data_IF_608790988834
#
_entry.id   IF_608790988834
#
_cell.length_a   1.000
_cell.length_b   1.000
_cell.length_c   1.000
_cell.angle_alpha   90.00
_cell.angle_beta   90.00
_cell.angle_gamma   90.00
#
_symmetry.space_group_name_H-M   'P 1'
#
loop_
_entity.id
_entity.type
_entity.pdbx_description
1 polymer ?
#
# COMPACT_ATOMS: atom_id res chain seq x y z
N UNK A 1 -7.57 -30.35 3.64
CA UNK A 1 -8.28 -29.38 3.22
C UNK A 1 -7.01 -28.74 3.47
N UNK A 2 -6.78 -27.37 2.46
CA UNK A 2 -5.67 -26.11 2.60
C UNK A 2 -6.56 -25.57 3.44
N UNK A 3 -7.51 -24.99 3.60
CA UNK A 3 -7.87 -23.76 4.29
C UNK A 3 -7.45 -24.58 5.84
N UNK A 4 -7.85 -25.59 6.16
CA UNK A 4 -7.59 -25.39 7.35
C UNK A 4 -6.07 -25.96 7.79
N UNK A 5 -5.23 -26.25 6.65
CA UNK A 5 -4.02 -26.29 7.20
C UNK A 5 -3.27 -24.44 7.11
N UNK A 6 -3.84 -23.62 6.76
CA UNK A 6 -3.66 -22.19 6.69
C UNK A 6 -4.15 -21.47 7.92
N UNK A 7 -5.58 -22.18 8.63
CA UNK A 7 -6.16 -21.83 9.78
C UNK A 7 -4.71 -22.09 10.80
N UNK A 8 -4.20 -23.75 10.82
CA UNK A 8 -3.18 -24.00 11.92
C UNK A 8 -1.87 -23.03 11.24
N UNK A 9 -1.47 -23.05 10.17
CA UNK A 9 -0.21 -22.39 10.29
C UNK A 9 -0.30 -20.84 10.61
N UNK A 10 -1.64 -19.94 10.79
CA UNK A 10 -1.83 -18.98 11.88
C UNK A 10 -1.28 -18.98 12.67
N UNK A 11 -2.78 -20.02 13.55
CA UNK A 11 -2.15 -20.19 14.76
C UNK A 11 -1.18 -20.45 15.38
N UNK A 12 -0.60 -21.28 14.85
CA UNK A 12 0.49 -21.07 15.69
C UNK A 12 1.51 -19.57 15.64
N UNK A 13 1.67 -19.01 14.56
CA UNK A 13 2.23 -17.41 14.70
C UNK A 13 1.52 -16.02 15.64
N UNK A 14 0.26 -17.11 16.03
CA UNK A 14 -0.54 -16.38 16.62
C UNK A 14 0.11 -16.70 18.48
N UNK A 15 -0.14 -17.91 18.57
CA UNK A 15 0.28 -18.51 19.83
C UNK A 15 1.90 -18.29 20.36
N UNK A 16 2.51 -17.99 19.08
CA UNK A 16 4.07 -17.51 19.36
C UNK A 16 4.04 -16.64 20.60
N UNK A 17 2.76 -15.32 19.94
CA UNK A 17 3.14 -14.43 20.86
C UNK A 17 4.48 -13.72 20.54
N UNK A 18 4.82 -13.82 19.44
CA UNK A 18 6.05 -12.78 18.89
C UNK A 18 5.88 -11.48 18.25
N UNK A 19 4.41 -11.56 18.20
CA UNK A 19 4.19 -10.29 17.60
C UNK A 19 2.79 -9.71 17.90
N UNK A 20 2.36 -8.45 17.76
CA UNK A 20 1.07 -7.67 17.79
C UNK A 20 0.95 -6.96 17.33
N UNK A 21 -0.03 -6.44 17.01
CA UNK A 21 -1.14 -5.17 16.32
C UNK A 21 -0.27 -4.02 16.75
N UNK A 22 0.23 -3.08 15.98
CA UNK A 22 0.92 -1.74 16.08
C UNK A 22 -0.69 -0.93 16.91
N UNK A 23 -0.59 0.19 17.50
CA UNK A 23 -1.14 1.37 18.27
C UNK A 23 -1.18 2.16 17.00
N UNK A 24 -0.22 3.05 16.20
CA UNK A 24 0.06 3.37 15.31
C UNK A 24 -0.07 2.55 14.21
N UNK A 25 -0.74 2.56 13.08
CA UNK A 25 -0.73 1.83 11.50
C UNK A 25 0.25 2.33 11.13
N UNK A 26 1.01 3.61 11.21
CA UNK A 26 1.55 3.95 10.88
C UNK A 26 3.51 3.89 11.22
N UNK A 27 3.24 3.35 12.29
CA UNK A 27 4.62 2.63 13.33
C UNK A 27 5.43 1.63 12.11
N UNK A 28 4.72 0.77 11.66
CA UNK A 28 5.30 -0.32 10.84
C UNK A 28 5.89 0.71 9.42
N UNK A 29 5.95 1.83 9.13
CA UNK A 29 6.85 2.33 7.83
C UNK A 29 7.26 3.32 7.80
N UNK A 30 7.33 3.97 9.06
CA UNK A 30 8.11 4.95 9.54
C UNK A 30 9.86 5.01 9.38
N UNK A 31 10.92 5.78 9.62
CA UNK A 31 12.42 5.20 9.03
C UNK A 31 13.18 4.71 9.91
N UNK A 32 12.49 4.33 11.47
CA UNK A 32 12.86 3.29 12.37
C UNK A 32 11.62 2.06 12.48
N UNK A 33 11.36 1.55 11.33
CA UNK A 33 10.31 0.39 11.20
C UNK A 33 11.08 -0.65 11.30
N UNK A 34 12.15 -0.79 12.08
CA UNK A 34 12.64 -1.91 12.24
C UNK A 34 12.22 -2.39 13.89
N UNK A 35 11.81 -0.99 14.37
CA UNK A 35 11.26 -1.36 16.06
C UNK A 35 10.05 -1.93 16.42
N UNK A 36 9.35 -2.04 14.70
CA UNK A 36 7.90 -2.48 14.57
C UNK A 36 7.64 -4.09 15.31
N UNK A 37 6.79 -3.80 16.28
CA UNK A 37 6.56 -5.49 16.95
C UNK A 37 5.44 -6.13 15.95
N UNK A 38 5.04 -5.53 14.67
CA UNK A 38 4.20 -5.91 13.87
C UNK A 38 4.66 -6.41 12.89
N UNK A 39 5.70 -5.84 12.32
CA UNK A 39 6.84 -6.46 11.12
C UNK A 39 7.07 -7.83 11.23
N UNK A 40 7.44 -8.90 10.44
CA UNK A 40 7.47 -10.27 10.12
C UNK A 40 8.57 -10.41 9.70
N UNK A 41 8.48 -10.17 8.82
CA UNK A 41 9.68 -10.13 7.31
C UNK A 41 9.70 -8.76 6.40
N UNK A 42 10.92 -8.59 6.64
CA UNK A 42 11.22 -7.14 5.61
C UNK A 42 12.65 -7.13 4.62
N UNK A 43 12.49 -6.57 3.91
CA UNK A 43 13.84 -6.33 2.87
C UNK A 43 14.49 -5.39 3.72
N UNK A 44 15.59 -5.14 4.54
CA UNK A 44 16.66 -4.45 5.50
C UNK A 44 16.92 -3.61 4.69
N UNK A 45 16.92 -2.19 4.70
CA UNK A 45 17.48 -0.57 4.06
C UNK A 45 17.82 0.07 4.94
N UNK A 46 19.35 0.08 4.15
CA UNK A 46 20.47 1.23 4.96
C UNK A 46 20.74 1.92 4.35
N UNK A 47 20.48 3.35 5.08
CA UNK A 47 21.13 4.00 4.12
C UNK A 47 22.17 4.63 3.87
N UNK A 48 23.27 4.45 4.84
CA UNK A 48 24.32 4.03 5.24
C UNK A 48 25.48 2.95 4.67
N UNK A 49 24.51 2.39 3.83
CA UNK A 49 25.35 0.69 3.40
C UNK A 49 26.23 1.29 2.29
N UNK A 50 27.09 1.20 2.47
CA UNK A 50 27.76 1.15 0.69
C UNK A 50 28.04 0.35 -0.54
N UNK A 51 26.70 0.01 -0.12
CA UNK A 51 26.49 -0.90 -1.94
C UNK A 51 26.24 -0.04 -2.52
N UNK A 52 27.55 -0.05 -3.38
CA UNK A 52 27.82 0.61 -4.93
C UNK A 52 27.32 -0.17 -5.62
N UNK A 53 25.44 -0.30 -6.12
CA UNK A 53 25.46 -0.35 -7.09
C UNK A 53 24.76 0.42 -7.78
N UNK A 54 25.75 1.61 -7.54
CA UNK A 54 25.48 2.81 -8.15
C UNK A 54 25.20 3.65 -9.73
N UNK A 55 24.97 2.26 -10.20
CA UNK A 55 25.65 2.80 -11.39
C UNK A 55 24.68 2.60 -12.62
N UNK A 56 23.63 1.61 -12.54
CA UNK A 56 22.86 1.63 -13.21
C UNK A 56 21.29 1.19 -12.76
N UNK A 57 21.04 0.32 -11.92
CA UNK A 57 20.09 0.17 -11.25
C UNK A 57 20.58 1.06 -9.85
N UNK A 58 21.47 1.31 -9.41
CA UNK A 58 21.76 1.55 -7.80
C UNK A 58 21.46 3.20 -7.66
N UNK A 59 21.20 4.02 -8.58
CA UNK A 59 20.38 5.43 -8.16
C UNK A 59 19.04 5.35 -8.25
N UNK A 60 18.46 3.96 -8.21
CA UNK A 60 17.15 3.20 -7.65
C UNK A 60 17.03 2.76 -6.42
N UNK A 61 18.06 2.17 -6.22
CA UNK A 61 17.56 0.80 -5.03
C UNK A 61 17.56 1.69 -3.42
N UNK A 62 18.34 2.30 -2.80
CA UNK A 62 18.01 2.98 -1.68
C UNK A 62 17.11 4.14 -1.84
N UNK A 63 16.31 4.63 -2.38
CA UNK A 63 15.59 5.46 -2.47
C UNK A 63 14.51 5.34 -2.13
N UNK A 64 13.27 4.83 -0.75
CA UNK A 64 12.22 4.68 -0.74
C UNK A 64 11.39 5.17 -1.93
N UNK A 65 10.93 4.55 -3.10
CA UNK A 65 10.45 4.78 -4.35
C UNK A 65 9.17 4.64 -4.54
N UNK A 66 8.73 3.96 -3.59
CA UNK A 66 7.18 3.48 -3.54
C UNK A 66 6.64 5.34 -3.15
N UNK A 67 7.27 5.71 -2.12
CA UNK A 67 6.54 7.04 -1.37
C UNK A 67 6.88 7.95 -2.74
N UNK A 68 8.78 7.88 -3.45
CA UNK A 68 8.90 9.09 -4.33
C UNK A 68 7.53 8.87 -5.59
N UNK A 69 7.38 7.65 -6.33
CA UNK A 69 6.37 7.31 -7.09
C UNK A 69 4.87 7.87 -6.72
N UNK A 70 4.37 8.10 -5.54
CA UNK A 70 3.19 8.46 -5.27
C UNK A 70 2.64 9.90 -5.33
N UNK A 71 4.08 10.41 -4.41
CA UNK A 71 4.21 11.75 -4.05
C UNK A 71 4.03 12.88 -5.59
N UNK A 72 2.78 14.03 -5.42
CA UNK A 72 3.43 14.85 -6.56
C UNK A 72 4.67 15.76 -6.16
N UNK A 73 5.43 16.45 -7.72
CA UNK A 73 6.64 17.27 -7.60
C UNK A 73 6.68 18.12 -6.53
N UNK A 74 5.61 18.90 -6.18
CA UNK A 74 5.40 19.89 -5.16
C UNK A 74 5.56 19.71 -3.86
N UNK A 75 5.15 18.30 -3.43
CA UNK A 75 5.49 17.72 -2.15
C UNK A 75 6.69 17.65 -1.56
N UNK A 76 7.77 17.97 -2.43
CA UNK A 76 9.34 18.25 -2.11
C UNK A 76 9.79 19.66 -1.44
N UNK A 77 9.06 20.80 -1.75
CA UNK A 77 8.45 21.71 -0.92
C UNK A 77 7.78 22.33 0.13
N UNK A 78 6.59 21.31 0.05
CA UNK A 78 6.08 21.67 0.90
C UNK A 78 6.02 20.81 2.34
N UNK A 79 6.74 19.52 1.94
CA UNK A 79 7.20 18.57 3.49
C UNK A 79 9.01 18.59 3.58
N UNK A 80 9.58 19.90 3.08
CA UNK A 80 11.14 20.00 3.12
C UNK A 80 11.95 18.27 2.77
N UNK A 81 11.39 18.13 1.72
CA UNK A 81 11.74 16.22 1.55
C UNK A 81 13.08 16.51 0.69
N UNK A 82 14.03 15.38 0.91
CA UNK A 82 15.56 15.42 0.67
C UNK A 82 15.66 15.17 -0.83
N UNK A 83 14.75 14.51 -1.35
CA UNK A 83 14.49 14.51 -3.52
C UNK A 83 13.27 14.64 -3.31
N UNK A 84 12.93 15.32 -4.82
CA UNK A 84 11.55 15.53 -5.60
C UNK A 84 11.45 14.27 -5.78
N UNK A 85 9.84 14.20 -5.33
CA UNK A 85 8.68 13.14 -5.84
C UNK A 85 9.24 12.79 -7.11
N UNK A 86 8.36 11.69 -7.65
CA UNK A 86 8.34 11.40 -9.36
C UNK A 86 7.34 11.71 -9.62
N UNK A 87 6.01 11.64 -9.13
CA UNK A 87 4.50 12.03 -9.50
C UNK A 87 4.49 10.93 -10.69
N UNK A 88 4.43 9.77 -10.60
CA UNK A 88 4.24 8.33 -11.48
C UNK A 88 2.93 7.72 -10.84
N UNK A 89 2.54 7.86 -9.55
CA UNK A 89 1.60 7.01 -9.62
C UNK A 89 0.17 8.04 -8.86
N UNK A 90 -0.58 7.21 -9.38
CA UNK A 90 -1.99 7.79 -8.28
C UNK A 90 -2.87 6.83 -7.88
N UNK A 91 -4.11 6.84 -6.59
CA UNK A 91 -5.15 6.60 -6.64
C UNK A 91 -6.34 6.91 -7.99
N UNK A 92 -6.65 5.64 -8.02
CA UNK A 92 -8.23 5.83 -8.86
C UNK A 92 -9.24 6.45 -8.12
N UNK A 93 -10.37 7.01 -8.29
CA UNK A 93 -11.16 7.25 -7.35
C UNK A 93 -12.45 6.17 -6.50
N UNK A 94 -12.74 5.15 -7.57
CA UNK A 94 -12.95 4.04 -7.75
C UNK A 94 -12.29 3.29 -6.15
N UNK A 95 -11.10 3.14 -6.45
CA UNK A 95 -10.50 2.36 -5.17
C UNK A 95 -10.69 3.75 -4.00
N UNK A 96 -10.03 4.45 -3.94
CA UNK A 96 -10.79 5.47 -3.11
C UNK A 96 -11.68 6.05 -2.14
N UNK A 97 -12.67 5.56 -2.79
CA UNK A 97 -13.94 5.34 -2.56
C UNK A 97 -14.38 4.32 -1.42
N UNK A 98 -13.40 3.31 -1.31
CA UNK A 98 -13.53 1.98 -0.22
C UNK A 98 -13.05 2.86 1.47
N UNK A 99 -12.60 3.89 1.18
CA UNK A 99 -12.14 4.48 2.37
C UNK A 99 -13.34 5.26 2.70
N UNK A 100 -13.56 5.48 4.02
CA UNK A 100 -14.39 6.29 4.90
C UNK A 100 -13.68 7.66 4.98
N UNK A 101 -14.31 9.30 3.73
CA UNK A 101 -13.47 9.95 4.10
C UNK A 101 -13.32 11.04 5.70
N UNK A 102 -12.45 11.47 5.71
CA UNK A 102 -12.04 12.05 6.83
C UNK A 102 -12.44 11.23 8.26
N UNK A 103 -12.79 9.61 7.96
CA UNK A 103 -12.71 8.78 9.31
C UNK A 103 -11.70 8.13 9.51
N UNK A 104 -11.76 7.29 8.29
CA UNK A 104 -10.42 6.36 8.17
C UNK A 104 -9.12 6.61 7.89
N UNK A 105 -8.15 6.86 8.80
CA UNK A 105 -6.82 7.27 9.07
C UNK A 105 -5.97 7.11 7.91
N UNK A 106 -6.47 6.12 6.87
CA UNK A 106 -5.56 5.46 5.95
C UNK A 106 -6.05 5.96 4.56
N UNK A 107 -7.07 6.39 5.13
CA UNK A 107 -8.06 7.35 3.35
C UNK A 107 -7.79 8.71 3.28
N UNK A 108 -8.59 9.43 2.44
CA UNK A 108 -8.28 10.83 2.21
C UNK A 108 -9.08 11.76 3.56
N UNK A 109 -8.21 12.61 3.94
CA UNK A 109 -9.20 13.18 4.94
C UNK A 109 -8.83 14.88 4.27
N UNK A 110 -9.28 16.09 4.98
CA UNK A 110 -9.79 16.82 4.35
C UNK A 110 -8.41 17.75 3.70
N UNK A 111 -7.98 18.30 2.44
CA UNK A 111 -6.81 18.79 2.34
C UNK A 111 -6.28 19.86 3.16
N UNK A 112 -6.70 20.09 3.55
CA UNK A 112 -6.27 21.35 4.66
C UNK A 112 -5.50 20.83 5.93
N UNK A 113 -5.66 19.31 6.00
CA UNK A 113 -5.26 18.51 7.21
C UNK A 113 -3.94 17.64 6.62
N UNK A 114 -4.07 17.41 5.54
CA UNK A 114 -3.24 16.52 4.77
C UNK A 114 -1.90 16.96 4.04
N UNK A 115 -1.87 18.45 3.66
CA UNK A 115 -1.28 18.94 2.75
C UNK A 115 -0.22 20.27 3.44
N UNK A 116 -0.88 21.02 5.31
CA UNK A 116 -0.65 22.04 5.63
C UNK A 116 0.37 20.83 6.34
N UNK A 117 1.71 21.00 6.54
CA UNK A 117 2.66 20.26 7.25
C UNK A 117 2.96 18.66 6.60
N UNK A 118 4.11 18.29 7.25
CA UNK A 118 4.26 16.79 7.23
C UNK A 118 3.51 16.12 8.12
N UNK A 119 2.45 16.41 8.69
CA UNK A 119 2.05 15.26 9.88
C UNK A 119 1.14 14.43 9.28
N UNK A 120 0.29 14.92 8.29
CA UNK A 120 -0.74 14.09 7.26
C UNK A 120 0.06 12.74 6.41
N UNK A 121 -1.21 11.74 7.45
CA UNK A 121 -0.24 10.55 6.49
C UNK A 121 -1.41 9.36 5.44
N UNK A 122 -1.57 8.63 5.02
CA UNK A 122 -2.51 8.54 3.48
C UNK A 122 -2.64 8.76 2.64
N UNK A 123 -3.75 8.82 1.98
CA UNK A 123 -4.33 9.34 0.58
C UNK A 123 -4.33 11.57 0.85
N UNK A 124 -3.97 11.71 -0.22
CA UNK A 124 -4.26 13.45 -0.18
C UNK A 124 -4.63 13.66 -1.48
N UNK A 125 -5.55 14.33 -1.33
CA UNK A 125 -6.29 15.79 -2.23
C UNK A 125 -6.22 16.93 -1.84
N UNK A 126 -6.51 17.80 -3.28
CA UNK A 126 -6.87 19.22 -2.75
C UNK A 126 -5.02 19.98 -2.73
N UNK A 127 -5.21 21.24 -2.69
CA UNK A 127 -4.34 21.80 -2.83
C UNK A 127 -2.92 21.16 -2.07
N UNK A 128 -1.81 21.60 -2.80
CA UNK A 128 -0.54 21.46 -2.06
C UNK A 128 0.05 23.56 -1.12
N UNK A 129 -0.06 23.23 0.34
CA UNK A 129 0.69 24.74 -0.09
C UNK A 129 2.16 24.28 0.76
N UNK A 130 2.36 25.87 0.12
CA UNK A 130 3.92 26.55 0.81
C UNK A 130 3.71 26.29 2.53
N UNK A 131 5.00 25.94 2.37
CA UNK A 131 5.22 25.34 3.99
C UNK A 131 5.42 26.79 4.98
N UNK A 132 5.66 27.85 5.16
CA UNK A 132 5.76 28.90 5.39
C UNK A 132 5.04 30.05 4.81
N UNK A 133 4.40 30.32 3.65
CA UNK A 133 3.40 31.25 3.20
C UNK A 133 1.99 31.31 2.98
N UNK A 134 1.25 31.72 4.10
CA UNK A 134 -0.28 30.89 4.34
C UNK A 134 -0.76 31.11 3.16
N UNK A 135 -1.96 30.18 3.01
CA UNK A 135 -2.89 29.98 2.02
C UNK A 135 -2.15 29.89 0.33
N UNK A 136 -0.53 30.14 0.30
CA UNK A 136 -0.42 29.92 -1.16
C UNK A 136 0.06 29.10 -1.31
N UNK A 137 -0.20 28.42 -2.89
CA UNK A 137 -0.43 27.30 -3.21
C UNK A 137 0.80 26.79 -3.81
N UNK A 138 1.40 26.34 -4.05
CA UNK A 138 2.63 25.83 -4.92
C UNK A 138 2.84 25.70 -6.03
N UNK A 139 3.55 25.38 -6.67
CA UNK A 139 3.53 25.55 -8.42
C UNK A 139 4.23 24.71 -9.07
N UNK A 140 4.24 24.09 -9.60
CA UNK A 140 4.87 23.47 -11.03
C UNK A 140 5.79 23.76 -11.83
N UNK A 141 6.67 24.73 -11.62
CA UNK A 141 7.73 25.62 -12.33
C UNK A 141 7.86 24.96 -14.07
N UNK A 142 8.40 24.06 -13.92
CA UNK A 142 8.95 23.08 -14.49
C UNK A 142 7.70 22.38 -15.59
N UNK A 143 6.46 22.36 -15.51
CA UNK A 143 5.15 22.08 -15.75
C UNK A 143 4.40 22.93 -16.18
N UNK A 144 4.48 24.09 -16.35
CA UNK A 144 4.01 25.41 -16.91
C UNK A 144 3.07 26.28 -15.98
N UNK A 145 4.40 26.35 -14.92
CA UNK A 145 3.57 27.42 -13.57
C UNK A 145 2.31 26.33 -13.20
N UNK A 146 1.86 24.78 -12.99
CA UNK A 146 0.47 24.19 -12.86
C UNK A 146 0.84 24.28 -11.35
N UNK A 147 -0.49 25.13 -11.00
CA UNK A 147 -0.59 24.82 -9.58
C UNK A 147 -1.23 23.31 -9.17
N UNK A 148 -0.15 23.12 -7.75
CA UNK A 148 -0.24 21.94 -7.56
C UNK A 148 -1.63 21.54 -6.90
N UNK A 149 -2.83 21.03 -7.16
CA UNK A 149 -3.83 21.05 -6.71
C UNK A 149 -4.83 19.79 -7.24
N UNK A 150 -4.40 18.65 -6.01
CA UNK A 150 -4.29 17.24 -6.48
C UNK A 150 -5.84 16.80 -6.08
N UNK A 151 -6.91 16.57 -7.08
CA UNK A 151 -7.90 15.95 -7.91
C UNK A 151 -8.34 14.32 -7.65
N UNK A 152 -9.51 14.65 -7.04
CA UNK A 152 -10.25 12.88 -7.13
C UNK A 152 -10.91 12.62 -8.58
N UNK A 153 -9.94 12.72 -9.35
CA UNK A 153 -10.44 12.80 -10.70
C UNK A 153 -9.41 12.06 -11.88
N UNK A 154 -9.76 11.30 -12.72
CA UNK A 154 -8.23 11.21 -13.79
C UNK A 154 -8.96 11.15 -14.97
N UNK A 155 -8.84 11.83 -15.91
CA UNK A 155 -9.23 12.23 -17.23
C UNK A 155 -9.61 11.16 -18.03
N UNK A 156 -8.23 10.25 -18.48
CA UNK A 156 -8.21 9.16 -18.84
C UNK A 156 -6.08 8.59 -19.03
N UNK A 157 -6.40 7.22 -19.22
CA UNK A 157 -4.73 6.78 -18.89
C UNK A 157 -3.87 8.14 -20.33
N UNK A 158 -4.25 7.93 -21.15
CA UNK A 158 -3.75 9.07 -22.04
C UNK A 158 -3.23 10.34 -21.84
N UNK A 159 -4.20 11.21 -21.04
CA UNK A 159 -4.70 12.57 -20.94
C UNK A 159 -4.76 13.07 -19.78
N UNK A 160 -4.03 12.08 -18.51
CA UNK A 160 -3.86 12.51 -17.13
C UNK A 160 -2.91 13.14 -17.11
N UNK A 161 -3.07 14.47 -16.08
CA UNK A 161 -2.66 15.72 -15.55
C UNK A 161 -1.61 15.19 -14.46
N UNK A 162 -0.49 15.94 -13.78
CA UNK A 162 0.02 16.11 -12.84
C UNK A 162 -0.29 16.23 -11.63
N UNK A 163 -1.57 16.72 -11.27
CA UNK A 163 -2.56 16.93 -10.59
C UNK A 163 -3.62 15.79 -10.58
N UNK A 164 -3.97 14.69 -11.49
CA UNK A 164 -4.76 13.71 -11.47
C UNK A 164 -4.38 12.80 -10.43
N UNK A 165 -5.58 12.01 -9.75
CA UNK A 165 -5.95 11.01 -8.50
C UNK A 165 -5.32 11.40 -7.67
N UNK A 166 -5.88 10.88 -6.20
CA UNK A 166 -5.33 10.72 -4.68
C UNK A 166 -3.71 10.46 -5.00
N UNK A 167 -2.71 11.23 -4.02
CA UNK A 167 -1.53 10.74 -3.44
C UNK A 167 -1.16 10.14 -2.57
N UNK A 168 -0.41 8.81 -2.08
CA UNK A 168 -0.21 8.25 -0.93
C UNK A 168 0.94 8.73 -0.25
N UNK A 169 1.38 8.83 1.30
CA UNK A 169 1.83 9.08 2.32
C UNK A 169 2.10 8.04 2.58
N UNK A 170 2.50 6.72 3.07
CA UNK A 170 2.79 5.59 3.42
C UNK A 170 3.91 5.33 4.63
N UNK A 171 4.99 4.79 3.74
CA UNK A 171 6.18 4.73 4.00
C UNK A 171 6.56 6.41 4.20
N UNK A 172 7.64 6.69 5.33
CA UNK A 172 7.55 7.99 5.96
C UNK A 172 9.21 8.41 5.16
N UNK A 173 9.10 9.94 4.13
CA UNK A 173 10.03 10.22 3.47
C UNK A 173 11.47 10.95 4.34
N UNK A 174 12.71 10.68 3.97
CA UNK A 174 13.42 11.74 4.53
C UNK A 174 13.34 13.16 4.53
N UNK A 175 13.10 14.01 5.36
CA UNK A 175 13.52 15.43 5.24
C UNK A 175 14.72 15.74 5.24
N UNK A 176 15.15 17.16 4.41
CA UNK A 176 16.07 17.91 4.17
C UNK A 176 17.18 17.85 5.45
N UNK A 177 18.30 17.35 4.97
CA UNK A 177 19.60 17.60 5.74
C UNK A 177 19.53 16.01 6.68
N UNK A 178 18.69 15.40 5.90
CA UNK A 178 18.88 13.56 6.37
C UNK A 178 19.87 13.07 4.93
N UNK A 179 19.77 11.71 5.41
CA UNK A 179 20.69 11.25 4.61
C UNK A 179 19.65 11.02 3.07
N UNK A 180 19.72 11.07 2.29
CA UNK A 180 19.13 10.85 0.57
C UNK A 180 18.65 9.81 0.80
N UNK A 181 19.29 8.77 1.23
CA UNK A 181 18.68 7.21 1.20
C UNK A 181 17.63 6.88 2.53
N UNK A 182 16.82 5.85 2.41
CA UNK A 182 15.81 5.74 3.46
C UNK A 182 16.05 4.91 4.11
N UNK A 183 16.22 4.18 5.49
CA UNK A 183 16.78 3.63 6.31
C UNK A 183 15.22 2.70 6.83
N UNK A 184 14.10 2.73 6.61
CA UNK A 184 12.71 2.40 6.31
C UNK A 184 12.97 0.81 5.98
N UNK A 185 12.75 -0.16 6.50
CA UNK A 185 12.57 -1.51 5.68
C UNK A 185 11.11 -1.74 5.16
N UNK A 186 11.83 -1.98 3.75
CA UNK A 186 10.22 -2.42 3.01
C UNK A 186 9.66 -3.74 3.85
N UNK A 187 8.19 -3.61 4.22
CA UNK A 187 7.70 -4.59 4.74
C UNK A 187 6.79 -5.27 3.46
N UNK A 188 7.38 -6.74 3.61
CA UNK A 188 6.98 -8.07 2.93
C UNK A 188 5.63 -8.49 3.74
N UNK A 189 5.89 -8.92 4.94
CA UNK A 189 4.62 -9.42 6.14
C UNK A 189 4.80 -8.99 6.87
N UNK A 190 3.21 -8.89 7.36
CA UNK A 190 2.58 -8.17 8.29
C UNK A 190 1.74 -9.15 9.39
N UNK A 191 1.95 -8.81 10.55
CA UNK A 191 1.06 -9.52 11.72
C UNK A 191 -0.03 -9.58 11.37
N UNK A 192 -0.86 -8.40 10.70
CA UNK A 192 -2.34 -8.02 10.35
C UNK A 192 -2.83 -8.82 8.68
N UNK A 193 -1.82 -9.33 8.20
CA UNK A 193 -1.78 -10.08 7.26
C UNK A 193 -1.88 -12.06 7.57
N UNK A 194 -1.15 -12.11 8.74
CA UNK A 194 -1.53 -13.31 9.61
C UNK A 194 -3.24 -13.69 9.90
N UNK A 195 -3.73 -12.26 10.40
CA UNK A 195 -5.10 -12.36 11.03
C UNK A 195 -5.62 -12.66 9.84
N UNK A 196 -5.87 -11.69 8.97
CA UNK A 196 -6.70 -11.78 7.91
C UNK A 196 -6.75 -13.43 7.27
N UNK A 197 -5.48 -13.48 6.83
CA UNK A 197 -5.45 -15.16 6.56
C UNK A 197 -6.10 -15.77 6.83
N UNK A 198 -6.03 -15.81 8.48
CA UNK A 198 -7.09 -17.15 9.18
C UNK A 198 -7.85 -16.83 9.00
N UNK A 199 -8.58 -15.64 9.43
CA UNK A 199 -9.95 -15.17 8.93
C UNK A 199 -10.92 -15.73 7.59
N UNK A 200 -9.95 -15.14 6.51
CA UNK A 200 -10.38 -15.78 5.39
C UNK A 200 -10.19 -17.26 4.67
N UNK A 201 -9.57 -17.98 5.48
CA UNK A 201 -9.41 -19.37 5.53
C UNK A 201 -10.31 -19.98 6.28
N UNK A 202 -10.63 -19.57 7.41
CA UNK A 202 -11.93 -20.02 8.40
C UNK A 202 -12.89 -19.48 7.66
N UNK A 203 -13.17 -18.40 7.45
CA UNK A 203 -14.57 -18.33 6.57
C UNK A 203 -14.69 -19.32 5.22
N UNK A 204 -13.65 -19.51 4.12
CA UNK A 204 -13.46 -20.48 3.39
C UNK A 204 -14.05 -21.63 3.73
N UNK A 205 -13.41 -22.11 4.65
CA UNK A 205 -13.77 -23.61 5.21
C UNK A 205 -15.26 -23.75 5.65
N UNK A 206 -15.75 -22.91 6.10
CA UNK A 206 -17.17 -23.09 6.71
C UNK A 206 -16.93 -22.80 8.33
N UNK A 207 -15.23 -22.59 8.34
CA UNK A 207 -15.64 -22.57 10.24
C UNK A 207 -16.22 -21.09 10.88
N UNK A 208 -17.28 -21.60 11.53
CA UNK A 208 -17.92 -20.88 11.73
C UNK A 208 -17.41 -20.48 13.49
N UNK A 209 -17.19 -21.43 14.05
CA UNK A 209 -16.93 -20.98 14.70
C UNK A 209 -15.27 -20.50 15.49
N UNK A 210 -14.16 -20.49 14.30
CA UNK A 210 -12.95 -19.88 14.23
C UNK A 210 -13.34 -18.21 13.88
N UNK A 211 -14.17 -17.92 12.96
CA UNK A 211 -14.57 -16.83 12.64
C UNK A 211 -15.00 -15.65 13.61
N UNK A 212 -16.22 -16.50 14.71
CA UNK A 212 -16.38 -15.83 15.47
C UNK A 212 -15.82 -15.42 16.61
N UNK A 213 -14.33 -16.58 16.63
CA UNK A 213 -13.47 -15.68 17.81
C UNK A 213 -12.69 -15.00 16.87
N UNK A 214 -12.19 -14.89 15.97
CA UNK A 214 -11.57 -13.90 15.39
C UNK A 214 -12.12 -12.46 15.46
N UNK A 215 -13.83 -12.41 15.12
CA UNK A 215 -14.27 -11.26 15.35
C UNK A 215 -14.33 -10.65 16.78
N UNK A 216 -13.99 -11.58 17.67
CA UNK A 216 -14.02 -11.29 19.38
C UNK A 216 -12.70 -11.12 19.70
N UNK A 217 -11.58 -11.32 18.80
CA UNK A 217 -10.29 -10.96 19.14
C UNK A 217 -9.88 -9.60 18.99
N UNK A 218 -9.30 -9.18 20.34
CA UNK A 218 -9.04 -7.23 20.98
C UNK A 218 -7.87 -7.43 19.26
N UNK A 219 -7.14 -7.96 19.36
CA UNK A 219 -5.51 -8.20 18.20
C UNK A 219 -6.19 -7.89 16.54
N UNK A 220 -7.18 -8.50 16.06
CA UNK A 220 -7.97 -8.72 15.15
C UNK A 220 -8.87 -7.31 14.96
N UNK A 221 -9.53 -7.29 15.96
CA UNK A 221 -10.52 -5.74 16.25
C UNK A 221 -9.57 -4.45 15.92
N UNK A 222 -8.08 -4.44 16.67
CA UNK A 222 -7.32 -3.66 16.93
C UNK A 222 -6.78 -2.78 15.33
N UNK A 223 -6.55 -4.03 14.44
CA UNK A 223 -6.44 -3.43 12.99
C UNK A 223 -7.05 -2.42 12.08
N UNK A 224 -8.71 -2.32 12.71
CA UNK A 224 -9.42 -1.66 12.44
C UNK A 224 -9.71 -0.36 13.29
N UNK A 225 -9.78 -0.48 14.29
CA UNK A 225 -9.79 0.36 15.74
C UNK A 225 -8.77 1.75 15.29
N UNK A 226 -7.43 1.11 15.55
CA UNK A 226 -6.43 1.55 15.11
C UNK A 226 -6.02 2.79 14.76
N UNK A 227 -7.34 2.98 13.13
CA UNK A 227 -7.17 3.87 11.71
C UNK A 227 -8.60 4.63 11.93
N UNK A 228 -9.09 4.39 13.16
CA UNK A 228 -10.46 5.65 13.67
C UNK A 228 -11.27 4.96 13.18
N UNK A 229 -11.41 3.60 13.06
CA UNK A 229 -13.10 2.72 12.12
C UNK A 229 -13.91 1.72 13.61
N UNK A 230 -14.80 1.70 13.33
CA UNK A 230 -15.36 1.46 14.04
C UNK A 230 -14.70 -0.30 13.92
N UNK A 231 -14.87 -1.27 15.19
CA UNK A 231 -14.80 -2.46 15.80
C UNK A 231 -15.80 -3.60 13.91
N UNK A 232 -15.38 -4.51 13.97
CA UNK A 232 -16.23 -5.37 13.13
C UNK A 232 -17.11 -5.74 13.79
N UNK A 233 -18.77 -5.97 13.09
CA UNK A 233 -19.64 -6.79 14.04
C UNK A 233 -20.07 -7.99 13.13
N UNK A 234 -19.29 -7.70 11.56
CA UNK A 234 -19.63 -8.93 10.59
C UNK A 234 -18.46 -8.75 9.41
N UNK A 235 -18.06 -9.68 9.09
CA UNK A 235 -17.16 -9.81 8.26
C UNK A 235 -17.23 -10.60 7.05
N UNK A 236 -17.81 -10.13 5.52
CA UNK A 236 -17.73 -10.99 4.55
C UNK A 236 -16.40 -11.43 3.72
N UNK A 237 -16.33 -11.91 2.52
CA UNK A 237 -15.43 -12.00 1.55
C UNK A 237 -15.37 -10.73 0.92
N UNK A 238 -15.95 -9.77 0.44
CA UNK A 238 -16.39 -9.13 -0.10
C UNK A 238 -16.00 -7.67 0.53
N UNK A 239 -16.18 -7.50 1.81
CA UNK A 239 -15.61 -6.61 2.52
C UNK A 239 -14.05 -6.90 2.77
N UNK A 240 -14.00 -7.60 3.38
CA UNK A 240 -12.94 -8.79 3.39
C UNK A 240 -11.60 -8.00 2.53
N UNK A 241 -12.08 -8.28 1.24
CA UNK A 241 -11.08 -8.31 0.71
C UNK A 241 -10.84 -6.42 0.10
N UNK A 242 -12.06 -5.53 0.31
CA UNK A 242 -12.00 -4.25 0.00
C UNK A 242 -10.67 -3.67 1.53
N UNK A 243 -11.26 -4.38 2.63
CA UNK A 243 -10.65 -3.66 4.42
C UNK A 243 -8.97 -4.67 3.80
N UNK A 244 -8.92 -5.62 3.11
CA UNK A 244 -7.44 -5.57 2.85
C UNK A 244 -6.66 -4.68 1.74
N UNK A 245 -7.38 -4.54 0.42
CA UNK A 245 -7.17 -3.29 -0.06
C UNK A 245 -6.65 -1.90 0.37
N UNK A 246 -7.60 -1.61 1.69
CA UNK A 246 -7.02 0.24 2.60
C UNK A 246 -5.52 -0.40 3.11
N UNK A 247 -5.74 -1.73 3.99
CA UNK A 247 -4.70 -2.09 4.96
C UNK A 247 -3.52 -2.09 4.31
N UNK A 248 -3.57 -2.92 2.85
CA UNK A 248 -2.12 -3.25 2.62
C UNK A 248 -2.13 -2.52 0.75
N UNK A 249 -2.42 -1.01 0.94
CA UNK A 249 -2.34 -0.68 -0.15
C UNK A 249 -1.05 0.14 -0.48
N UNK A 250 -0.60 -0.16 -1.56
CA UNK A 250 1.09 -0.28 -1.34
C UNK A 250 2.16 -0.66 -1.02
N UNK A 251 1.62 -2.09 -0.20
CA UNK A 251 2.70 -3.24 0.28
C UNK A 251 2.13 -4.54 -1.06
N UNK A 252 2.02 -4.07 -2.30
CA UNK A 252 2.40 -5.12 -3.10
C UNK A 252 1.67 -6.14 -2.96
N UNK A 253 0.43 -6.26 -2.06
CA UNK A 253 -0.47 -7.72 -2.14
C UNK A 253 -1.48 -7.54 -3.35
N UNK A 254 -2.16 -6.12 -3.55
CA UNK A 254 -3.41 -6.56 -3.87
C UNK A 254 -3.72 -6.93 -5.16
N UNK A 255 -2.64 -7.25 -6.35
CA UNK A 255 -2.67 -8.67 -7.23
C UNK A 255 -2.93 -9.68 -6.88
N UNK A 256 -2.51 -10.01 -6.03
CA UNK A 256 -2.25 -11.70 -5.03
C UNK A 256 -3.93 -11.70 -4.96
N UNK A 257 -4.14 -10.86 -3.58
CA UNK A 257 -5.75 -10.68 -3.54
C UNK A 257 -6.70 -10.96 -4.14
N UNK A 258 -6.93 -9.87 -5.47
CA UNK A 258 -7.58 -9.70 -6.56
C UNK A 258 -7.58 -11.48 -7.09
N UNK A 259 -6.53 -11.85 -7.81
CA UNK A 259 -6.64 -13.48 -8.27
C UNK A 259 -7.29 -14.15 -7.51
N UNK A 260 -6.70 -14.15 -6.26
CA UNK A 260 -7.45 -15.33 -5.12
C UNK A 260 -9.15 -14.91 -4.82
N UNK A 261 -9.63 -14.05 -5.07
CA UNK A 261 -10.89 -13.74 -5.42
C UNK A 261 -11.82 -13.52 -6.56
N UNK A 262 -10.57 -13.92 -7.48
CA UNK A 262 -11.59 -14.07 -9.00
C UNK A 262 -11.85 -12.43 -9.12
N UNK A 263 -11.20 -11.31 -8.99
CA UNK A 263 -11.42 -10.11 -9.25
C UNK A 263 -10.43 -9.40 -10.17
N UNK A 264 -9.22 -10.20 -9.99
CA UNK A 264 -7.78 -9.66 -11.24
C UNK A 264 -8.46 -9.31 -12.40
N UNK A 265 -8.86 -10.78 -13.29
CA UNK A 265 -9.28 -10.44 -14.48
C UNK A 265 -10.69 -10.10 -14.70
N UNK A 266 -11.69 -10.33 -13.74
CA UNK A 266 -12.94 -10.86 -13.65
C UNK A 266 -13.63 -9.46 -13.27
N UNK A 267 -13.46 -8.78 -12.44
CA UNK A 267 -13.85 -7.35 -12.15
C UNK A 267 -13.60 -6.41 -12.61
N UNK A 268 -14.34 -5.11 -12.88
CA UNK A 268 -13.87 -4.07 -13.52
C UNK A 268 -13.88 -2.98 -12.23
N UNK A 269 -13.13 -2.14 -12.78
CA UNK A 269 -13.15 -0.69 -12.17
C UNK A 269 -12.38 0.15 -13.14
N UNK A 270 -12.29 1.35 -12.74
CA UNK A 270 -12.02 2.86 -13.55
C UNK A 270 -10.69 2.27 -14.96
N UNK A 271 -10.85 2.94 -15.91
CA UNK A 271 -10.22 2.03 -17.42
C UNK A 271 -9.68 0.14 -17.22
N UNK A 272 -10.28 -0.55 -16.06
CA UNK A 272 -10.01 -2.00 -16.39
C UNK A 272 -11.49 -2.57 -16.58
N UNK A 273 -11.50 -2.93 -17.95
CA UNK A 273 -12.86 -4.04 -18.23
C UNK A 273 -12.59 -5.53 -17.85
N UNK A 274 -13.33 -6.02 -17.56
CA UNK A 274 -13.62 -7.42 -17.42
C UNK A 274 -12.51 -8.10 -19.06
N UNK A 275 -11.52 -9.25 -18.59
CA UNK A 275 -10.39 -9.45 -19.42
C UNK A 275 -10.66 -11.25 -19.55
N UNK A 276 -9.61 -11.59 -20.11
CA UNK A 276 -9.27 -12.92 -20.37
C UNK A 276 -8.96 -13.40 -18.77
N UNK A 277 -9.53 -14.71 -17.98
CA UNK A 277 -8.68 -15.15 -16.73
C UNK A 277 -7.56 -15.79 -17.19
N UNK A 278 -7.10 -15.65 -18.45
CA UNK A 278 -5.80 -16.44 -18.41
C UNK A 278 -4.46 -15.37 -18.18
N UNK A 279 -4.98 -14.20 -18.46
CA UNK A 279 -4.00 -13.00 -17.47
C UNK A 279 -4.01 -12.64 -15.89
N UNK A 280 -4.41 -14.20 -15.35
CA UNK A 280 -4.20 -13.94 -13.88
C UNK A 280 -2.58 -14.57 -13.82
N UNK A 281 -2.29 -15.26 -14.81
CA UNK A 281 -0.89 -16.24 -14.79
C UNK A 281 0.06 -14.82 -15.66
N UNK A 282 1.12 -14.97 -14.64
CA UNK A 282 2.42 -14.53 -15.68
C UNK A 282 2.89 -15.96 -17.18
N UNK A 283 2.95 -15.44 -18.06
CA UNK A 283 3.82 -15.97 -18.88
C UNK A 283 4.96 -16.73 -18.32
N UNK A 284 5.29 -17.92 -18.48
CA UNK A 284 6.36 -18.81 -18.40
C UNK A 284 7.61 -18.01 -19.77
N UNK A 285 8.91 -17.44 -19.29
CA UNK A 285 9.94 -17.42 -20.34
C UNK A 285 10.04 -17.90 -21.05
N UNK A 286 9.97 -17.84 -22.71
CA UNK A 286 10.32 -19.08 -23.64
C UNK A 286 11.65 -19.65 -23.51
N UNK A 287 12.29 -18.95 -22.90
CA UNK A 287 13.98 -19.78 -22.66
C UNK A 287 13.79 -20.99 -21.61
N UNK A 288 12.68 -20.66 -20.70
CA UNK A 288 12.33 -21.50 -19.28
C UNK A 288 12.29 -22.91 -20.43
N UNK A 289 11.24 -22.58 -20.86
CA UNK A 289 10.63 -24.05 -21.49
C UNK A 289 11.11 -24.65 -22.17
N UNK A 290 11.75 -23.75 -23.04
CA UNK A 290 13.09 -24.42 -24.01
C UNK A 290 14.00 -24.91 -23.40
N UNK A 291 14.47 -24.96 -22.69
CA UNK A 291 15.59 -25.43 -21.60
C UNK A 291 15.38 -26.52 -20.81
N UNK A 292 13.93 -26.59 -20.21
CA UNK A 292 13.03 -27.47 -19.73
C UNK A 292 13.06 -29.16 -20.02
N UNK A 293 13.41 -28.97 -21.42
CA UNK A 293 13.64 -30.73 -21.84
C UNK A 293 12.17 -31.62 -21.61
N UNK A 294 11.26 -30.30 -22.11
CA UNK A 294 9.62 -30.58 -22.16
C UNK A 294 9.26 -31.16 -21.18
N UNK A 295 9.42 -30.72 -19.77
CA UNK A 295 9.05 -31.09 -18.69
C UNK A 295 8.17 -29.92 -18.21
N UNK A 296 8.08 -28.70 -18.54
CA UNK A 296 7.03 -27.59 -18.65
C UNK A 296 6.82 -27.42 -19.80
N UNK A 297 5.17 -26.84 -19.90
CA UNK A 297 4.31 -26.07 -20.72
C UNK A 297 4.02 -24.63 -20.39
N UNK A 298 3.63 -23.90 -21.60
CA UNK A 298 3.32 -22.33 -21.29
C UNK A 298 2.07 -22.50 -19.95
N UNK A 299 1.99 -21.57 -19.65
CA UNK A 299 0.61 -21.29 -19.08
C UNK A 299 -0.71 -20.89 -19.89
N UNK A 300 -1.86 -21.34 -19.36
CA UNK A 300 -2.83 -20.82 -19.88
C UNK A 300 -2.89 -18.99 -20.69
N UNK A 301 -2.85 -18.62 -21.49
CA UNK A 301 -2.52 -17.92 -22.25
C UNK A 301 -2.86 -17.42 -24.01
#
# INVERSE_FOLDING_TARGET
DFYNKCVEACQMVIDSKSYSIEDDFFANFKINNENSKENIFVIVEDGNASFDYRDHAGKMANKLRITMLTLNYAHQKAWDLVEKPWNGFCCPPDFLAKYEYGKDLRGPCDSTLGTKGCDGWGWFLGPVYHPTVQDSILVMEDKGNLPAIIVNHIAGLESATHNDGARLLKYEVAKSGANKYCDNDFVLFRYADVLYMQYEAAYRAGNTTKTTELLANPEFQKIRTRVGMPAYAALDLDELLDERGREFAWEMVRRRDLIRYNQYSQGEWMFKPKRDKALDWFPIPRKMIETSGGLWTQNPG
#
